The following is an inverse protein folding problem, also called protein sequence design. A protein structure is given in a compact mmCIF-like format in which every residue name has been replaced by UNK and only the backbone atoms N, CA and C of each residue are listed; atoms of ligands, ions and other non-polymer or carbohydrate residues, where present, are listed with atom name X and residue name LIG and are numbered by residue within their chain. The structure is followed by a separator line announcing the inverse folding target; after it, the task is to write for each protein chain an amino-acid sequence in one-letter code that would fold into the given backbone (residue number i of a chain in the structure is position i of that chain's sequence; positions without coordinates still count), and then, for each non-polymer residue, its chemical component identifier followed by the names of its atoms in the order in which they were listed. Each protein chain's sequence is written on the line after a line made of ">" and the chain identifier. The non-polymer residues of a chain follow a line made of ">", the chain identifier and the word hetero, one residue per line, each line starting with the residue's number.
data_IF_467404860118
#
_entry.id   IF_467404860118
#
_cell.length_a   1.000
_cell.length_b   1.000
_cell.length_c   1.000
_cell.angle_alpha   90.00
_cell.angle_beta   90.00
_cell.angle_gamma   90.00
#
_symmetry.space_group_name_H-M   'P 1'
#
loop_
_entity.id
_entity.type
_entity.pdbx_description
1 polymer ?
#
# COMPACT_ATOMS: atom_id res chain seq x y z
N UNK A 1 -14.33 27.23 -2.56
CA UNK A 1 -15.95 27.24 -2.24
C UNK A 1 -15.77 25.78 -2.04
N UNK A 2 -16.85 26.01 -0.31
CA UNK A 2 -16.75 24.35 -0.23
C UNK A 2 -17.97 23.76 -0.77
N UNK A 3 -17.58 22.63 -1.21
CA UNK A 3 -17.87 21.04 -1.92
C UNK A 3 -18.93 20.69 -0.90
N UNK A 4 -19.84 21.42 -0.31
CA UNK A 4 -20.89 21.30 -0.03
C UNK A 4 -22.08 20.37 -0.84
N UNK A 5 -22.78 19.27 -1.02
CA UNK A 5 -23.61 18.74 -1.61
C UNK A 5 -23.03 17.45 -2.76
N UNK A 6 -22.27 17.10 -2.17
CA UNK A 6 -21.62 16.16 -3.31
C UNK A 6 -21.77 14.92 -2.13
N UNK A 7 -21.99 13.64 -3.04
CA UNK A 7 -22.07 12.15 -2.93
C UNK A 7 -21.23 11.79 -1.57
N UNK A 8 -21.62 11.12 -0.05
CA UNK A 8 -20.22 10.36 0.73
C UNK A 8 -20.25 9.40 -0.28
N UNK A 9 -18.30 9.50 -0.15
CA UNK A 9 -17.60 8.32 -1.27
C UNK A 9 -16.76 7.89 -0.14
N UNK A 10 -17.13 7.76 0.69
CA UNK A 10 -16.71 6.76 1.97
C UNK A 10 -16.86 5.29 1.79
N UNK A 11 -15.98 4.27 1.68
CA UNK A 11 -15.57 3.38 1.96
C UNK A 11 -16.30 2.48 3.12
N UNK A 12 -17.33 1.49 2.97
CA UNK A 12 -17.49 0.50 4.01
C UNK A 12 -16.82 -0.24 4.72
N UNK A 13 -15.73 -0.86 3.85
CA UNK A 13 -14.68 -1.91 4.63
C UNK A 13 -13.48 -1.70 4.25
N UNK A 14 -12.64 -0.90 3.75
CA UNK A 14 -11.51 0.08 3.65
C UNK A 14 -10.95 0.93 4.75
N UNK A 15 -10.10 1.23 5.48
CA UNK A 15 -10.09 2.31 5.77
C UNK A 15 -10.06 3.20 5.92
N UNK A 16 -10.31 4.26 6.37
CA UNK A 16 -10.19 5.72 6.34
C UNK A 16 -9.94 6.48 7.07
N UNK A 17 -9.43 7.70 7.57
CA UNK A 17 -9.40 8.61 8.42
C UNK A 17 -11.06 9.13 9.08
N UNK A 18 -11.44 9.18 10.62
CA UNK A 18 -12.30 9.59 10.99
C UNK A 18 -12.54 10.85 10.29
N UNK A 19 -11.67 11.91 10.28
CA UNK A 19 -11.51 13.09 9.36
C UNK A 19 -10.16 13.36 9.00
N UNK A 20 -9.71 14.47 7.57
CA UNK A 20 -8.82 14.75 7.60
C UNK A 20 -8.26 14.23 6.60
N UNK A 21 -6.91 14.53 6.31
CA UNK A 21 -6.01 13.68 5.84
C UNK A 21 -4.94 12.63 6.02
N UNK A 22 -5.11 11.31 5.19
CA UNK A 22 -4.18 10.43 5.43
C UNK A 22 -3.35 10.34 3.78
N UNK A 23 -2.01 9.52 4.23
CA UNK A 23 -1.45 8.68 2.90
C UNK A 23 -0.77 7.89 3.41
N UNK A 24 0.70 7.33 3.71
CA UNK A 24 1.21 6.07 3.71
C UNK A 24 0.28 5.45 5.00
N UNK A 25 0.51 4.17 5.27
CA UNK A 25 0.61 3.34 6.14
C UNK A 25 1.84 2.87 6.84
N UNK A 26 1.91 3.41 8.06
CA UNK A 26 3.41 3.49 8.60
C UNK A 26 3.11 2.64 9.89
N UNK A 27 4.11 1.81 10.71
CA UNK A 27 4.50 0.85 11.94
C UNK A 27 3.37 0.30 12.07
N UNK A 28 2.93 -0.36 10.99
CA UNK A 28 2.31 -1.61 10.78
C UNK A 28 2.49 -2.77 11.63
N UNK A 29 2.24 -3.18 12.68
CA UNK A 29 2.55 -4.23 13.34
C UNK A 29 1.24 -4.80 14.33
N UNK A 30 1.44 -6.47 14.37
CA UNK A 30 0.97 -7.08 15.15
C UNK A 30 1.32 -7.40 16.63
N UNK A 31 0.55 -7.41 17.43
CA UNK A 31 0.77 -7.90 18.65
C UNK A 31 -0.54 -8.10 19.62
N UNK A 32 -0.65 -9.26 20.26
CA UNK A 32 -1.05 -9.83 21.01
C UNK A 32 -2.72 -9.61 20.83
N UNK A 33 -2.86 -10.08 19.62
CA UNK A 33 -4.00 -10.43 18.22
C UNK A 33 -4.77 -8.86 18.02
N UNK A 34 -3.78 -8.15 18.24
CA UNK A 34 -4.27 -6.45 17.51
C UNK A 34 -3.60 -6.04 16.60
N UNK A 35 -4.31 -5.90 15.21
CA UNK A 35 -3.08 -5.05 14.41
C UNK A 35 -3.41 -3.47 14.72
N UNK A 36 -2.17 -3.11 14.75
CA UNK A 36 -2.08 -1.66 14.58
C UNK A 36 -1.69 -1.01 13.77
N UNK A 37 -2.79 0.26 12.94
CA UNK A 37 -1.94 0.89 11.99
C UNK A 37 -1.88 2.30 11.99
N UNK A 38 -0.36 2.75 12.16
CA UNK A 38 -0.24 4.10 12.30
C UNK A 38 -0.09 4.58 10.56
N UNK A 39 -0.55 6.05 10.27
CA UNK A 39 -0.26 6.12 9.09
C UNK A 39 -0.15 7.91 9.45
N UNK A 40 0.87 8.36 7.96
CA UNK A 40 0.73 9.98 7.91
C UNK A 40 -1.04 10.42 7.91
N UNK A 41 -0.54 11.21 8.56
CA UNK A 41 -1.68 12.44 8.74
C UNK A 41 -1.55 13.78 9.15
N UNK A 42 -2.97 14.28 8.54
CA UNK A 42 -2.42 16.05 8.43
C UNK A 42 -3.83 16.00 9.89
N UNK A 43 -3.63 16.46 10.92
CA UNK A 43 -5.46 16.03 11.44
C UNK A 43 -5.95 17.85 11.58
N UNK A 44 -5.03 18.75 10.44
CA UNK A 44 -6.00 19.70 10.95
C UNK A 44 -6.85 20.51 9.18
N UNK A 45 -6.28 19.46 8.37
CA UNK A 45 -7.04 19.94 6.88
C UNK A 45 -6.82 18.77 5.90
N UNK A 46 -7.77 18.33 4.81
CA UNK A 46 -8.22 17.31 3.69
C UNK A 46 -7.18 17.05 3.15
N UNK A 47 -5.73 17.84 2.93
CA UNK A 47 -4.76 18.28 1.97
C UNK A 47 -3.39 17.75 2.58
N UNK A 48 -2.72 17.43 1.83
CA UNK A 48 -0.99 16.94 2.49
C UNK A 48 -0.64 18.68 3.58
N UNK A 49 -0.22 18.01 4.30
CA UNK A 49 0.58 19.47 4.98
C UNK A 49 1.76 18.76 6.30
N UNK A 50 1.67 19.34 7.49
CA UNK A 50 2.67 18.97 8.54
C UNK A 50 2.02 17.87 9.07
N UNK A 51 3.22 16.45 9.05
CA UNK A 51 2.51 15.32 8.91
C UNK A 51 3.02 14.92 10.46
N UNK A 52 1.60 14.05 10.91
CA UNK A 52 1.94 13.84 12.18
C UNK A 52 1.66 12.26 11.72
N UNK A 53 1.62 11.05 12.82
CA UNK A 53 1.25 9.66 12.89
C UNK A 53 -0.27 9.89 13.69
N UNK A 54 -1.54 9.07 12.85
CA UNK A 54 -2.13 9.22 13.04
C UNK A 54 -2.55 7.40 13.97
N UNK A 55 -3.15 6.79 14.35
CA UNK A 55 -3.10 5.57 14.56
C UNK A 55 -4.88 5.13 14.65
N UNK A 56 -4.48 3.76 14.63
CA UNK A 56 -6.47 2.81 14.66
C UNK A 56 -5.83 1.38 14.98
N UNK A 57 -6.29 0.85 15.62
CA UNK A 57 -6.52 -0.61 15.39
C UNK A 57 -7.61 -1.88 15.24
N UNK A 58 -6.94 -2.72 15.32
CA UNK A 58 -8.68 -3.91 14.90
C UNK A 58 -7.80 -4.92 15.09
N UNK A 59 -9.13 -6.17 15.29
CA UNK A 59 -9.00 -7.74 15.34
C UNK A 59 -9.06 -8.23 14.07
N UNK A 60 -9.42 -7.61 13.26
CA UNK A 60 -9.98 -8.51 11.95
C UNK A 60 -9.42 -7.64 10.76
N UNK A 61 -9.21 -6.35 11.09
CA UNK A 61 -8.41 -5.65 9.70
C UNK A 61 -9.28 -4.66 8.93
N UNK A 62 -10.31 -5.36 9.32
CA UNK A 62 -11.99 -4.27 8.37
C UNK A 62 -12.65 -3.96 9.36
N UNK A 63 -12.60 -4.34 10.98
CA UNK A 63 -13.50 -2.80 11.85
C UNK A 63 -12.42 -2.45 12.45
N UNK A 64 -12.20 -1.12 12.45
CA UNK A 64 -11.41 -0.42 13.14
C UNK A 64 -11.66 0.39 14.15
N UNK A 65 -11.13 0.46 15.04
CA UNK A 65 -11.06 1.29 16.30
C UNK A 65 -9.94 2.68 15.91
N UNK A 66 -10.40 3.73 15.70
CA UNK A 66 -9.45 5.08 15.40
C UNK A 66 -9.15 5.15 17.28
N UNK A 67 -7.66 5.88 17.16
CA UNK A 67 -7.13 6.37 18.63
C UNK A 67 -6.46 7.78 18.58
N UNK A 68 -5.89 8.40 19.68
CA UNK A 68 -5.38 9.68 19.41
C UNK A 68 -4.52 9.76 18.88
N UNK A 69 -3.74 10.47 17.93
CA UNK A 69 -2.99 11.05 17.49
C UNK A 69 -1.39 10.46 18.08
N UNK A 70 -0.44 9.56 17.35
CA UNK A 70 0.80 8.94 18.33
C UNK A 70 1.59 10.02 18.40
N UNK A 71 2.54 10.05 17.10
CA UNK A 71 3.36 11.30 17.18
C UNK A 71 2.63 12.25 16.31
N UNK A 72 3.55 13.44 16.92
CA UNK A 72 3.50 14.95 17.00
C UNK A 72 4.62 15.39 16.44
N UNK A 73 4.85 16.23 15.53
CA UNK A 73 5.93 17.09 15.20
C UNK A 73 6.54 18.03 16.22
N UNK A 74 8.14 18.01 16.43
CA UNK A 74 8.93 18.78 17.13
C UNK A 74 9.97 19.71 16.76
N UNK A 75 11.42 20.48 17.05
CA UNK A 75 11.86 20.78 16.67
C UNK A 75 12.93 20.33 15.96
N UNK A 76 13.17 19.03 15.79
CA UNK A 76 13.57 18.21 14.79
C UNK A 76 12.82 18.33 13.16
N UNK A 77 12.08 17.93 13.35
CA UNK A 77 10.80 18.15 12.23
C UNK A 77 9.03 17.29 12.48
N UNK A 78 8.59 17.16 11.28
CA UNK A 78 7.40 16.54 11.06
C UNK A 78 7.30 15.31 10.59
N UNK A 79 6.73 14.62 11.26
CA UNK A 79 6.73 12.91 11.06
C UNK A 79 6.59 12.17 9.70
N UNK A 80 7.67 12.06 9.30
CA UNK A 80 7.85 11.27 7.89
C UNK A 80 7.44 9.99 8.18
N UNK A 81 7.26 8.98 6.96
CA UNK A 81 6.94 7.67 7.33
C UNK A 81 8.27 6.65 7.86
N UNK A 82 7.83 5.58 8.25
CA UNK A 82 8.51 4.49 8.84
C UNK A 82 7.49 3.46 9.53
N UNK A 83 8.37 2.50 10.49
CA UNK A 83 7.83 1.37 10.71
C UNK A 83 8.37 1.03 12.35
N UNK A 84 7.52 0.10 12.39
CA UNK A 84 7.35 -0.64 14.46
C UNK A 84 8.47 -1.56 14.62
N UNK A 85 9.35 -1.65 15.47
CA UNK A 85 9.37 -2.45 16.00
C UNK A 85 9.35 -3.22 17.53
N UNK A 86 9.04 -4.44 17.86
CA UNK A 86 8.61 -4.80 19.06
C UNK A 86 9.86 -5.28 19.57
N UNK A 87 10.09 -4.59 20.20
CA UNK A 87 11.83 -5.13 21.09
C UNK A 87 11.01 -6.35 22.04
N UNK A 88 11.50 -7.39 22.03
CA UNK A 88 10.52 -8.25 23.02
C UNK A 88 11.74 -8.63 24.16
N UNK A 89 13.20 -8.27 23.87
CA UNK A 89 14.12 -8.49 24.63
C UNK A 89 14.37 -7.65 25.11
N UNK A 90 13.78 -6.36 25.51
CA UNK A 90 14.31 -5.05 25.63
C UNK A 90 15.81 -4.77 25.07
N UNK A 91 16.29 -5.29 24.10
CA UNK A 91 17.95 -4.35 23.14
C UNK A 91 18.20 -3.26 23.14
N UNK A 92 16.99 -2.26 23.76
CA UNK A 92 17.13 -0.98 23.33
C UNK A 92 16.99 -0.24 24.83
N UNK A 93 16.92 -1.17 25.53
CA UNK A 93 16.84 -0.89 27.00
C UNK A 93 15.97 0.20 27.77
N UNK A 94 15.04 0.52 26.96
CA UNK A 94 13.82 1.63 27.39
C UNK A 94 12.73 1.18 28.48
N UNK A 95 12.57 -0.43 28.70
CA UNK A 95 11.67 -1.15 29.83
C UNK A 95 12.73 -1.34 30.80
N UNK A 96 12.09 -1.31 32.24
CA UNK A 96 12.60 -1.25 33.20
C UNK A 96 12.15 -2.31 34.23
N UNK A 97 10.95 -2.68 34.16
CA UNK A 97 9.97 -3.42 34.82
C UNK A 97 9.39 -4.99 34.22
N UNK A 98 10.07 -5.47 32.81
CA UNK A 98 9.52 -6.11 32.48
C UNK A 98 8.27 -6.08 30.72
N UNK A 99 8.41 -4.59 30.56
CA UNK A 99 7.48 -4.54 29.75
C UNK A 99 8.41 -4.65 28.31
N UNK A 100 7.91 -4.75 27.35
CA UNK A 100 8.14 -4.92 25.92
C UNK A 100 7.70 -3.80 25.35
N UNK A 101 8.98 -3.16 25.17
CA UNK A 101 8.99 -1.79 23.92
C UNK A 101 8.22 -1.89 22.71
N UNK A 102 7.61 -0.64 22.20
CA UNK A 102 7.38 -0.91 20.99
C UNK A 102 7.92 0.25 20.55
N UNK A 103 8.97 0.16 18.96
CA UNK A 103 9.44 1.22 19.02
C UNK A 103 9.57 1.69 17.57
N UNK A 104 8.88 2.99 17.36
CA UNK A 104 8.55 3.22 16.18
C UNK A 104 10.05 3.87 15.39
N UNK A 105 10.23 3.84 14.41
CA UNK A 105 11.50 4.56 13.98
C UNK A 105 10.90 4.92 12.91
N UNK A 106 11.47 6.38 12.45
CA UNK A 106 10.59 7.08 11.34
C UNK A 106 11.77 8.04 10.96
N UNK A 107 10.90 9.04 9.91
CA UNK A 107 12.12 10.00 9.37
C UNK A 107 11.52 11.51 10.14
N UNK A 108 12.18 12.00 10.47
CA UNK A 108 11.92 13.52 10.56
C UNK A 108 12.16 14.78 9.56
N UNK A 109 11.65 15.49 8.92
CA UNK A 109 11.33 16.04 7.99
C UNK A 109 11.39 17.37 8.39
N UNK A 110 12.33 18.00 8.20
CA UNK A 110 12.53 19.58 8.65
C UNK A 110 12.09 20.45 7.46
N UNK A 111 11.53 20.93 7.92
CA UNK A 111 10.03 22.20 6.65
C UNK A 111 10.61 23.03 6.27
N UNK A 112 11.47 23.93 7.25
CA UNK A 112 12.67 24.66 6.03
C UNK A 112 13.92 24.45 5.91
N UNK A 113 14.56 23.21 6.03
CA UNK A 113 15.55 22.96 5.59
C UNK A 113 15.50 21.88 4.59
N UNK A 114 14.61 21.54 4.57
CA UNK A 114 13.82 19.76 3.61
C UNK A 114 15.10 19.04 4.20
N UNK A 115 15.77 18.61 5.22
CA UNK A 115 16.13 18.05 6.15
C UNK A 115 15.85 16.79 6.46
N UNK A 116 16.23 15.69 6.14
CA UNK A 116 15.10 14.67 6.32
C UNK A 116 16.57 13.30 7.34
N UNK A 117 15.82 12.84 8.38
CA UNK A 117 16.41 12.41 9.75
C UNK A 117 15.91 11.13 10.18
N UNK A 118 16.31 9.75 10.73
CA UNK A 118 15.77 8.80 10.81
C UNK A 118 16.02 8.75 12.99
N UNK A 119 14.78 8.87 13.10
CA UNK A 119 14.52 9.69 14.05
C UNK A 119 13.74 8.05 15.44
N UNK A 120 13.69 7.60 16.33
CA UNK A 120 13.02 6.88 17.37
C UNK A 120 11.62 7.49 18.65
N UNK A 121 10.89 7.04 18.51
CA UNK A 121 10.01 7.00 19.67
C UNK A 121 9.58 5.92 20.32
N UNK A 122 9.36 5.91 21.92
CA UNK A 122 9.26 3.91 22.39
C UNK A 122 8.12 4.25 23.22
N UNK A 123 7.56 3.20 23.49
CA UNK A 123 5.72 3.16 24.01
C UNK A 123 5.92 1.79 24.97
N UNK A 124 5.86 2.04 25.75
CA UNK A 124 5.83 0.47 26.79
C UNK A 124 4.35 0.33 27.63
N UNK A 125 3.23 1.02 26.99
CA UNK A 125 2.10 0.77 26.86
C UNK A 125 1.21 0.40 25.43
N UNK A 126 2.08 -0.52 25.01
CA UNK A 126 1.38 -0.96 23.69
C UNK A 126 0.40 0.15 22.79
N UNK A 127 1.57 0.83 22.44
CA UNK A 127 1.48 2.06 21.88
C UNK A 127 0.49 2.74 21.88
N UNK A 128 -0.29 3.02 22.96
CA UNK A 128 -1.12 4.34 23.63
C UNK A 128 -0.36 5.46 23.34
N UNK A 129 0.78 5.64 24.06
CA UNK A 129 1.61 7.11 24.64
C UNK A 129 2.87 6.21 23.89
N UNK A 130 3.97 7.67 23.31
CA UNK A 130 4.99 7.57 22.83
C UNK A 130 5.88 8.36 23.27
N UNK A 131 7.02 8.65 23.65
CA UNK A 131 8.09 9.07 24.01
C UNK A 131 9.01 9.09 22.99
N UNK A 132 9.66 10.46 22.43
CA UNK A 132 10.62 10.49 21.95
C UNK A 132 12.07 10.65 22.56
N UNK A 133 12.72 9.69 21.38
CA UNK A 133 14.49 9.43 22.18
C UNK A 133 15.08 10.71 22.13
N UNK A 134 15.68 10.59 23.51
CA UNK A 134 16.39 12.37 23.74
C UNK A 134 17.82 12.60 22.80
N UNK A 135 18.71 10.99 22.68
CA UNK A 135 19.50 10.90 21.38
C UNK A 135 18.73 11.27 20.11
N UNK A 136 17.97 11.33 19.69
CA UNK A 136 17.37 11.58 18.16
C UNK A 136 18.55 12.63 17.97
N UNK A 137 18.57 12.80 16.11
CA UNK A 137 18.74 11.37 15.26
C UNK A 137 19.62 10.64 15.39
N UNK A 138 19.06 9.37 15.27
CA UNK A 138 19.44 8.02 15.62
C UNK A 138 20.73 7.44 14.02
N UNK A 139 19.61 8.04 13.26
CA UNK A 139 20.84 7.91 11.59
C UNK A 139 20.54 9.51 11.00
N UNK A 140 21.78 9.80 11.01
CA UNK A 140 22.21 11.41 10.55
C UNK A 140 21.97 11.35 9.08
N UNK A 141 21.09 12.35 8.63
CA UNK A 141 21.32 12.66 7.27
C UNK A 141 22.76 12.93 6.47
N UNK A 142 23.42 11.72 5.57
CA UNK A 142 25.04 12.09 5.28
C UNK A 142 24.98 12.94 4.04
N UNK A 143 24.09 13.82 3.99
CA UNK A 143 23.99 14.84 3.18
C UNK A 143 23.35 14.53 1.39
N UNK A 144 22.69 13.26 1.93
CA UNK A 144 21.58 13.18 0.28
C UNK A 144 20.40 13.33 0.60
N UNK A 145 19.92 13.86 -0.61
CA UNK A 145 18.38 14.43 -0.81
C UNK A 145 17.45 12.92 -1.04
N UNK A 146 16.30 13.05 -0.55
CA UNK A 146 15.59 12.27 -0.54
C UNK A 146 15.58 10.80 0.52
N UNK A 147 16.13 10.92 2.28
CA UNK A 147 16.78 9.90 2.89
C UNK A 147 16.01 10.10 3.78
N UNK A 148 14.76 9.09 3.74
CA UNK A 148 13.35 8.83 4.26
C UNK A 148 12.63 6.78 4.44
N UNK A 149 12.28 7.33 5.03
CA UNK A 149 11.17 5.72 4.94
C UNK A 149 11.60 4.70 5.98
N UNK A 150 12.37 4.55 7.22
CA UNK A 150 12.90 3.14 7.55
C UNK A 150 12.32 2.12 7.59
N UNK A 151 12.50 1.16 7.42
CA UNK A 151 12.10 -0.39 7.38
C UNK A 151 12.86 -1.13 8.39
N UNK A 152 12.37 -1.88 10.01
CA UNK A 152 13.18 -2.28 10.40
C UNK A 152 12.74 -3.12 11.01
N UNK A 153 13.24 -4.50 11.11
CA UNK A 153 12.62 -5.88 11.30
C UNK A 153 14.24 -6.58 12.04
N UNK A 154 13.68 -7.59 13.09
CA UNK A 154 14.49 -8.67 13.75
C UNK A 154 15.35 -9.53 12.62
N UNK A 155 16.55 -9.59 12.88
CA UNK A 155 17.16 -10.23 11.72
C UNK A 155 17.79 -11.47 12.38
N UNK A 156 17.23 -12.23 12.33
CA UNK A 156 17.67 -14.08 13.20
C UNK A 156 18.90 -14.56 12.95
N UNK A 157 19.72 -14.29 11.83
CA UNK A 157 20.42 -14.40 11.11
C UNK A 157 21.90 -13.91 11.43
N UNK A 158 21.68 -12.80 12.42
CA UNK A 158 22.65 -12.00 12.66
C UNK A 158 22.73 -11.43 14.15
N UNK A 159 21.08 -11.72 14.87
CA UNK A 159 20.82 -11.96 16.00
C UNK A 159 20.94 -10.26 16.27
N UNK A 160 20.35 -9.27 15.74
CA UNK A 160 20.18 -7.82 15.36
C UNK A 160 19.39 -7.51 14.59
N UNK A 161 18.93 -5.99 15.17
CA UNK A 161 17.89 -5.63 14.05
C UNK A 161 18.76 -5.37 13.15
N UNK A 162 18.08 -5.51 11.70
CA UNK A 162 18.11 -4.36 10.20
C UNK A 162 17.30 -3.40 9.92
N UNK A 163 17.37 -2.54 9.20
CA UNK A 163 16.91 -1.69 8.52
C UNK A 163 16.93 -1.29 7.08
N UNK A 164 16.24 -1.22 6.19
CA UNK A 164 16.56 -0.82 5.09
C UNK A 164 15.85 0.69 4.74
N UNK A 165 16.38 1.62 4.27
CA UNK A 165 16.38 3.23 4.17
C UNK A 165 16.00 3.55 2.89
N UNK A 166 15.18 4.34 2.00
CA UNK A 166 15.07 5.00 0.90
C UNK A 166 16.43 6.33 0.87
N UNK A 167 17.07 5.92 0.17
CA UNK A 167 18.03 7.06 0.00
C UNK A 167 18.49 7.50 -1.96
N UNK A 168 17.38 8.76 -2.09
CA UNK A 168 17.64 9.10 -3.45
C UNK A 168 17.02 8.18 -3.92
N UNK A 169 17.07 7.35 -5.25
CA UNK A 169 16.82 6.29 -5.97
C UNK A 169 17.64 4.87 -6.30
N UNK A 170 18.48 4.83 -4.62
CA UNK A 170 18.60 3.21 -4.32
C UNK A 170 18.03 2.55 -2.50
N UNK A 171 18.35 1.71 -2.23
CA UNK A 171 18.10 1.71 -0.49
C UNK A 171 19.10 1.32 -0.02
N UNK A 172 19.79 1.93 1.10
CA UNK A 172 20.80 1.33 2.12
C UNK A 172 20.17 0.79 3.31
N UNK A 173 21.35 -0.23 3.95
CA UNK A 173 20.89 -1.27 4.62
C UNK A 173 21.69 -0.77 5.77
N UNK A 174 21.23 -1.31 7.10
CA UNK A 174 22.10 -0.63 8.55
C UNK A 174 21.51 -1.85 9.07
N UNK A 175 22.54 -1.88 10.15
CA UNK A 175 22.28 -2.70 10.98
C UNK A 175 22.74 -2.36 12.95
N UNK A 176 21.95 -2.84 13.83
CA UNK A 176 21.89 -2.24 15.24
C UNK A 176 21.58 -3.44 16.14
N UNK A 177 22.71 -3.15 17.13
CA UNK A 177 22.08 -3.99 18.22
C UNK A 177 21.15 -3.85 19.27
N UNK A 178 20.62 -2.67 19.13
CA UNK A 178 20.28 -1.64 20.57
C UNK A 178 18.98 -0.61 19.67
N UNK A 179 18.87 -0.46 18.47
CA UNK A 179 18.01 0.35 17.52
C UNK A 179 18.46 2.04 17.87
N UNK A 180 19.44 2.24 18.37
CA UNK A 180 20.06 3.44 19.04
C UNK A 180 20.89 3.70 18.11
N UNK A 181 22.29 2.69 17.77
CA UNK A 181 23.07 2.91 17.30
C UNK A 181 23.29 2.16 16.14
N UNK A 182 23.37 2.82 14.85
CA UNK A 182 23.38 1.69 13.27
C UNK A 182 24.54 2.05 12.66
N UNK A 183 24.51 0.85 12.14
CA UNK A 183 26.03 1.21 10.69
C UNK A 183 25.82 0.85 9.54
N UNK A 184 25.70 1.35 8.49
CA UNK A 184 25.34 0.99 7.17
C UNK A 184 26.15 -0.46 6.58
N UNK A 185 25.80 -0.85 6.35
CA UNK A 185 25.84 -2.94 5.93
C UNK A 185 25.59 -2.60 4.71
N UNK A 186 25.02 -2.18 3.42
CA UNK A 186 25.28 -1.73 2.11
C UNK A 186 24.13 -1.21 1.28
N UNK A 187 24.05 -1.27 -0.27
CA UNK A 187 23.15 -0.73 -0.50
C UNK A 187 22.37 -1.70 -1.73
N UNK A 188 21.71 -1.20 -2.12
CA UNK A 188 20.94 -1.78 -3.98
C UNK A 188 20.16 -0.90 -4.83
N UNK A 189 20.02 -1.11 -5.86
CA UNK A 189 19.42 -0.50 -6.69
C UNK A 189 20.33 1.00 -6.94
N UNK A 190 21.31 1.35 -7.17
CA UNK A 190 22.07 2.24 -7.46
C UNK A 190 21.96 1.99 -9.41
N UNK A 191 21.44 2.55 -10.21
CA UNK A 191 21.23 2.77 -11.52
C UNK A 191 20.38 1.69 -11.99
N UNK A 192 20.00 0.84 -11.06
CA UNK A 192 18.67 0.23 -11.68
C UNK A 192 17.77 -0.05 -12.38
N UNK A 193 17.14 1.19 -11.98
CA UNK A 193 16.15 2.09 -12.93
C UNK A 193 16.95 2.89 -14.51
N UNK A 194 16.29 2.88 -15.83
CA UNK A 194 17.15 3.15 -16.93
C UNK A 194 16.67 4.80 -16.73
N UNK A 195 15.73 5.18 -15.99
CA UNK A 195 14.94 7.19 -15.79
C UNK A 195 15.68 6.64 -14.14
N UNK A 196 16.34 8.09 -13.65
CA UNK A 196 16.65 8.17 -12.31
C UNK A 196 14.98 8.53 -11.78
N UNK A 197 14.70 7.70 -10.75
CA UNK A 197 13.35 7.96 -9.69
C UNK A 197 13.75 8.25 -8.43
N UNK A 198 12.84 8.99 -7.42
CA UNK A 198 13.29 8.75 -5.98
C UNK A 198 12.10 7.67 -5.34
N UNK A 199 13.20 6.93 -5.05
CA UNK A 199 12.66 5.80 -3.76
C UNK A 199 11.67 6.25 -2.82
N UNK A 200 11.22 5.27 -2.30
CA UNK A 200 10.07 6.20 -1.25
C UNK A 200 9.43 4.64 -0.68
N UNK A 201 9.40 4.60 0.83
CA UNK A 201 8.54 3.43 1.58
C UNK A 201 9.10 1.98 1.47
N UNK A 202 10.69 1.81 1.44
CA UNK A 202 10.97 0.35 0.79
C UNK A 202 10.42 -0.52 2.09
N UNK A 203 10.40 -1.68 1.61
CA UNK A 203 10.45 -3.08 2.37
C UNK A 203 11.07 -3.95 2.14
N UNK A 204 11.52 -5.07 3.25
CA UNK A 204 12.39 -6.09 2.70
C UNK A 204 11.80 -6.83 3.18
N UNK A 205 11.23 -8.06 2.92
CA UNK A 205 10.35 -9.16 3.11
C UNK A 205 10.60 -10.58 2.93
N UNK A 206 10.45 -11.44 3.71
CA UNK A 206 10.48 -13.09 3.50
C UNK A 206 9.35 -13.75 2.74
N UNK A 207 9.35 -13.63 1.64
CA UNK A 207 7.76 -14.66 1.35
C UNK A 207 8.49 -16.38 0.55
N UNK A 208 7.18 -16.75 0.99
CA UNK A 208 7.71 -18.17 0.91
C UNK A 208 7.31 -18.13 -0.77
N UNK A 209 8.12 -19.13 -1.63
CA UNK A 209 7.87 -19.72 -2.75
C UNK A 209 6.99 -20.99 -2.80
N UNK A 210 6.37 -20.95 -3.79
CA UNK A 210 5.39 -22.08 -3.65
C UNK A 210 5.56 -23.66 -4.20
N UNK A 211 7.05 -23.92 -3.82
CA UNK A 211 8.01 -24.78 -4.29
C UNK A 211 8.14 -25.25 -2.63
N UNK A 212 7.72 -26.40 -2.58
CA UNK A 212 8.24 -27.18 -1.06
C UNK A 212 10.07 -26.75 -0.73
N UNK A 213 10.56 -27.28 -2.24
CA UNK A 213 12.01 -27.67 -1.95
C UNK A 213 12.76 -25.88 -2.05
N UNK A 214 12.22 -25.10 -2.60
CA UNK A 214 13.29 -23.55 -2.65
C UNK A 214 13.14 -22.81 -1.40
N UNK A 215 12.03 -23.06 -0.18
CA UNK A 215 11.44 -22.53 0.94
C UNK A 215 11.41 -21.05 0.78
N UNK A 216 12.39 -19.91 0.61
CA UNK A 216 12.15 -18.56 0.61
C UNK A 216 13.09 -17.77 -0.07
N UNK A 217 12.52 -16.70 -0.54
CA UNK A 217 13.35 -15.66 -1.33
C UNK A 217 12.55 -14.10 -0.72
N UNK A 218 13.74 -13.24 -0.53
CA UNK A 218 13.63 -12.02 0.02
C UNK A 218 12.94 -10.96 -1.66
N UNK A 219 12.07 -9.94 -0.45
CA UNK A 219 11.31 -9.50 -1.88
C UNK A 219 11.88 -7.93 -0.93
N UNK A 220 12.51 -6.91 -1.92
CA UNK A 220 12.34 -5.88 -1.65
C UNK A 220 11.12 -4.88 -2.78
N UNK A 221 10.31 -4.26 -1.79
CA UNK A 221 9.55 -3.40 -2.60
C UNK A 221 9.89 -2.10 -1.94
N UNK A 222 8.91 -1.11 -3.11
CA UNK A 222 10.01 0.27 -3.58
C UNK A 222 8.81 0.99 -4.30
N UNK A 223 8.31 2.09 -3.68
CA UNK A 223 7.27 3.05 -4.01
C UNK A 223 8.16 3.84 -4.95
N UNK A 224 8.07 4.23 -6.13
CA UNK A 224 8.27 5.35 -6.94
C UNK A 224 7.25 6.26 -7.66
N UNK A 225 7.86 7.55 -7.77
CA UNK A 225 7.08 8.40 -9.12
C UNK A 225 7.92 8.07 -9.97
N UNK A 226 7.42 7.77 -11.18
CA UNK A 226 8.18 7.95 -12.33
C UNK A 226 7.72 9.36 -13.69
N UNK A 227 8.81 9.83 -13.64
CA UNK A 227 8.80 11.03 -14.17
C UNK A 227 8.86 10.36 -15.94
N UNK A 228 8.46 10.59 -16.90
CA UNK A 228 8.49 9.76 -18.55
C UNK A 228 7.82 8.27 -18.44
N UNK A 229 7.18 7.33 -17.67
CA UNK A 229 7.11 6.65 -17.44
C UNK A 229 5.00 6.71 -17.65
N UNK A 230 4.51 7.21 -18.49
CA UNK A 230 3.56 7.84 -18.62
C UNK A 230 2.69 8.50 -17.05
N UNK A 231 3.63 8.92 -16.50
CA UNK A 231 3.43 10.13 -15.07
C UNK A 231 2.82 8.70 -13.90
N UNK A 232 2.92 7.56 -14.13
CA UNK A 232 2.26 6.77 -12.75
C UNK A 232 3.57 6.39 -11.26
N UNK A 233 2.64 6.80 -10.52
CA UNK A 233 2.90 6.53 -8.93
C UNK A 233 3.49 5.17 -9.22
N UNK A 234 4.15 4.69 -8.68
CA UNK A 234 3.39 2.72 -8.55
C UNK A 234 5.02 2.17 -7.88
N UNK A 235 4.20 0.80 -7.30
CA UNK A 235 5.19 -0.06 -6.49
C UNK A 235 6.05 -0.96 -6.72
N UNK A 236 7.10 -0.85 -7.35
CA UNK A 236 8.15 -1.95 -7.76
C UNK A 236 8.64 -2.90 -6.95
N UNK A 237 9.10 -4.15 -7.20
CA UNK A 237 9.35 -5.51 -6.30
C UNK A 237 10.80 -5.61 -7.13
N UNK A 238 11.68 -6.13 -6.37
CA UNK A 238 12.61 -7.23 -6.46
C UNK A 238 12.11 -8.32 -6.34
N UNK A 239 12.68 -9.65 -6.83
CA UNK A 239 13.29 -11.33 -5.81
C UNK A 239 14.68 -11.11 -5.86
N UNK A 240 14.85 -11.48 -4.97
CA UNK A 240 16.45 -12.04 -3.98
C UNK A 240 16.71 -12.73 -3.23
N UNK A 241 17.29 -12.57 -2.90
CA UNK A 241 18.48 -13.15 -1.52
C UNK A 241 18.86 -11.88 -1.00
N UNK A 242 18.84 -12.30 0.82
CA UNK A 242 19.16 -10.93 1.60
C UNK A 242 20.50 -11.88 2.56
N UNK A 243 21.51 -11.63 2.69
CA UNK A 243 22.35 -12.27 3.37
C UNK A 243 22.55 -12.07 5.23
N UNK A 244 21.82 -10.66 5.34
CA UNK A 244 21.90 -10.39 6.40
C UNK A 244 22.55 -9.09 6.61
N UNK A 245 23.32 -8.42 5.77
CA UNK A 245 24.18 -7.41 5.29
C UNK A 245 23.31 -6.53 3.92
N UNK A 246 23.25 -7.35 3.17
CA UNK A 246 23.14 -6.64 1.52
C UNK A 246 22.06 -7.72 0.83
N UNK A 247 21.04 -6.86 -0.06
CA UNK A 247 20.12 -7.55 -0.87
C UNK A 247 20.67 -7.58 -1.99
N UNK A 248 20.85 -9.18 -2.65
CA UNK A 248 20.61 -9.00 -3.89
C UNK A 248 19.80 -9.22 -5.23
N UNK A 249 19.60 -8.94 -5.99
CA UNK A 249 18.20 -9.05 -7.00
C UNK A 249 18.85 -10.40 -7.95
N UNK A 250 17.84 -11.66 -7.62
CA UNK A 250 18.48 -12.78 -8.28
C UNK A 250 17.74 -13.09 -9.59
N UNK A 251 15.79 -12.40 -9.83
CA UNK A 251 15.18 -11.93 -11.08
C UNK A 251 15.82 -10.62 -12.06
N UNK A 252 16.36 -10.95 -12.60
CA UNK A 252 16.63 -10.03 -13.78
C UNK A 252 15.69 -10.09 -14.65
N UNK A 253 15.19 -9.17 -14.94
CA UNK A 253 13.80 -8.76 -15.36
C UNK A 253 14.05 -7.86 -16.67
N UNK A 254 13.86 -7.59 -17.82
CA UNK A 254 14.40 -6.59 -18.92
C UNK A 254 12.87 -5.46 -18.61
N UNK A 255 11.84 -5.72 -18.00
CA UNK A 255 10.68 -4.17 -17.22
C UNK A 255 10.68 -4.65 -15.89
N UNK A 256 9.84 -3.08 -15.49
CA UNK A 256 9.95 -3.49 -13.74
C UNK A 256 8.70 -4.56 -13.77
N UNK A 257 8.96 -5.25 -12.65
CA UNK A 257 7.80 -5.67 -11.69
C UNK A 257 6.93 -4.83 -10.62
N UNK A 258 5.99 -4.82 -11.18
CA UNK A 258 5.03 -4.34 -10.52
C UNK A 258 3.81 -4.81 -9.61
N UNK A 259 3.87 -4.30 -8.42
CA UNK A 259 2.36 -4.60 -7.51
C UNK A 259 1.32 -4.89 -8.39
N UNK A 260 1.34 -3.83 -8.17
CA UNK A 260 -0.85 -3.59 -8.96
C UNK A 260 -0.15 -2.66 -10.22
N UNK A 261 -1.12 -3.34 -11.01
CA UNK A 261 -1.33 -2.17 -12.31
C UNK A 261 -2.57 -0.91 -12.58
N UNK A 262 -3.12 -0.98 -11.59
CA UNK A 262 -3.99 0.44 -11.23
C UNK A 262 -3.32 1.57 -11.20
N UNK A 263 -3.84 2.57 -10.76
CA UNK A 263 -3.86 3.38 -10.35
C UNK A 263 -3.58 3.73 -8.82
N UNK A 264 -3.93 3.33 -8.07
CA UNK A 264 -4.52 4.20 -7.14
C UNK A 264 -3.62 2.78 -5.86
N UNK A 265 -2.59 2.68 -5.62
CA UNK A 265 -1.77 1.63 -4.46
C UNK A 265 -0.70 2.39 -4.43
N UNK A 266 -0.07 3.15 -3.33
CA UNK A 266 0.84 3.70 -3.22
C UNK A 266 1.80 3.17 -1.91
N UNK A 267 2.96 3.70 -1.45
CA UNK A 267 3.62 3.97 -0.05
C UNK A 267 3.30 2.51 0.59
N UNK A 268 3.30 1.40 -0.24
CA UNK A 268 2.71 0.07 0.55
C UNK A 268 3.88 -0.54 0.85
N UNK A 269 3.54 -1.43 2.17
CA UNK A 269 4.43 -1.86 3.10
C UNK A 269 3.30 -2.99 4.39
N UNK A 270 4.12 -3.64 4.72
CA UNK A 270 3.76 -4.98 4.96
C UNK A 270 3.82 -4.81 7.06
N UNK A 271 2.66 -5.66 7.45
CA UNK A 271 2.69 -5.92 9.00
C UNK A 271 4.22 -6.81 9.41
N UNK A 272 4.80 -5.98 10.37
CA UNK A 272 5.71 -6.45 11.44
C UNK A 272 5.11 -7.10 12.20
N UNK A 273 6.12 -8.37 13.13
CA UNK A 273 5.80 -9.15 13.83
C UNK A 273 4.45 -10.13 13.45
N UNK A 274 4.31 -10.58 12.62
CA UNK A 274 3.21 -11.89 12.16
C UNK A 274 3.59 -12.75 11.22
N UNK A 275 3.43 -13.80 11.15
CA UNK A 275 4.01 -14.63 10.80
C UNK A 275 4.19 -15.08 8.96
N UNK A 276 3.36 -14.20 9.00
CA UNK A 276 2.74 -14.28 7.04
C UNK A 276 2.93 -12.93 6.65
N UNK A 277 3.11 -12.33 5.45
CA UNK A 277 3.50 -11.20 4.70
C UNK A 277 2.02 -10.85 5.08
N UNK A 278 2.06 -9.79 5.40
CA UNK A 278 0.30 -9.04 5.13
C UNK A 278 0.76 -7.70 4.79
N UNK A 279 0.37 -7.11 3.25
CA UNK A 279 0.71 -5.88 3.35
C UNK A 279 -0.53 -4.96 3.22
N UNK A 280 -0.26 -3.60 3.30
CA UNK A 280 -1.42 -2.51 3.39
C UNK A 280 -0.74 -1.51 2.30
N UNK A 281 -1.46 -0.85 1.32
CA UNK A 281 -0.79 0.39 0.49
C UNK A 281 -2.05 1.44 0.68
N UNK A 282 -1.34 2.36 0.68
CA UNK A 282 -2.31 3.75 0.67
C UNK A 282 -2.78 3.94 -1.02
N UNK A 283 -4.22 3.56 -0.54
CA UNK A 283 -5.46 3.75 -1.53
C UNK A 283 -5.81 4.44 -2.79
N UNK A 284 -4.66 5.34 -3.04
CA UNK A 284 -4.73 6.83 -3.59
C UNK A 284 -3.18 7.16 -4.31
N UNK A 285 -3.80 7.54 -5.53
CA UNK A 285 -1.98 8.12 -6.61
C UNK A 285 -1.85 9.42 -5.46
N UNK A 286 -0.48 9.37 -5.47
CA UNK A 286 -0.38 10.93 -4.86
C UNK A 286 -0.11 12.02 -5.99
N UNK A 287 -0.17 11.99 -7.68
CA UNK A 287 -0.07 12.94 -8.58
C UNK A 287 -1.48 13.46 -8.03
N UNK A 288 -2.52 13.72 -7.57
CA UNK A 288 -3.71 13.99 -7.24
C UNK A 288 -4.29 13.93 -5.92
N UNK A 289 -3.63 12.92 -5.18
CA UNK A 289 -4.70 12.85 -3.93
C UNK A 289 -5.09 14.47 -3.11
N UNK A 290 -4.46 15.38 -3.26
CA UNK A 290 -4.76 16.74 -3.08
C UNK A 290 -6.38 17.45 -3.07
N UNK A 291 -6.84 16.63 -4.58
CA UNK A 291 -7.72 16.92 -5.28
C UNK A 291 -8.69 16.11 -5.33
N UNK A 292 -8.74 15.07 -4.80
CA UNK A 292 -9.91 14.09 -4.58
C UNK A 292 -11.52 14.72 -3.85
N UNK A 293 -12.48 14.36 -4.67
CA UNK A 293 -13.68 14.96 -4.21
C UNK A 293 -14.61 14.27 -2.81
N UNK A 294 -13.36 13.63 -1.83
CA UNK A 294 -13.82 12.71 -0.69
C UNK A 294 -15.01 13.80 0.50
N UNK A 295 -14.51 15.01 0.23
CA UNK A 295 -15.46 15.96 1.58
C UNK A 295 -13.99 16.22 2.81
N UNK A 296 -14.87 15.60 3.85
CA UNK A 296 -14.20 15.61 4.85
C UNK A 296 -13.17 15.17 5.25
N UNK A 297 -13.15 13.74 4.49
CA UNK A 297 -11.38 13.13 4.57
C UNK A 297 -10.77 12.94 3.38
N UNK A 298 -9.65 12.89 3.29
CA UNK A 298 -8.91 11.92 2.17
C UNK A 298 -8.12 11.27 2.52
N UNK A 299 -7.97 10.21 1.53
CA UNK A 299 -7.34 8.88 1.26
C UNK A 299 -8.14 7.89 2.34
N UNK A 300 -7.61 6.50 1.96
CA UNK A 300 -8.02 5.15 2.29
C UNK A 300 -6.82 4.16 2.35
N UNK A 301 -6.94 3.47 2.88
CA UNK A 301 -6.15 2.23 2.62
C UNK A 301 -6.33 0.64 1.59
N UNK A 302 -5.49 0.61 0.96
CA UNK A 302 -6.11 -0.42 0.31
C UNK A 302 -6.58 -1.58 1.22
N UNK A 303 -7.81 -3.12 0.97
CA UNK A 303 -7.52 -4.17 1.77
C UNK A 303 -6.23 -4.73 1.65
N UNK A 304 -6.07 -5.81 3.12
CA UNK A 304 -4.81 -5.93 3.17
C UNK A 304 -4.59 -7.10 2.45
N UNK A 305 -3.28 -7.48 2.09
CA UNK A 305 -2.99 -8.47 1.12
C UNK A 305 -2.21 -9.31 1.95
N UNK A 306 -2.34 -10.73 1.61
CA UNK A 306 -1.06 -11.38 1.67
C UNK A 306 -0.54 -11.55 0.72
N UNK A 307 0.67 -11.71 0.98
CA UNK A 307 1.85 -12.24 -0.75
C UNK A 307 2.50 -13.36 -0.01
N UNK A 308 3.03 -13.86 -1.55
CA UNK A 308 2.91 -14.80 -1.91
C UNK A 308 4.05 -15.33 -3.21
N UNK A 309 4.54 -16.18 -3.92
CA UNK A 309 5.37 -15.88 -4.84
C UNK A 309 4.80 -17.52 -5.63
N UNK A 310 4.72 -17.10 -6.70
CA UNK A 310 4.62 -18.06 -7.98
C UNK A 310 5.41 -18.10 -8.60
N UNK A 311 6.52 -19.31 -9.20
CA UNK A 311 7.31 -19.31 -10.30
C UNK A 311 6.27 -19.74 -11.96
N UNK A 312 6.50 -18.90 -12.95
CA UNK A 312 6.19 -18.42 -13.95
C UNK A 312 7.17 -18.94 -15.00
N UNK A 313 6.91 -18.81 -16.23
CA UNK A 313 7.71 -19.17 -17.57
C UNK A 313 8.51 -18.29 -17.33
N UNK A 314 8.10 -17.09 -16.90
CA UNK A 314 9.17 -16.17 -17.22
C UNK A 314 9.88 -15.73 -15.42
N UNK A 315 10.02 -16.51 -14.70
CA UNK A 315 10.67 -16.54 -13.35
C UNK A 315 9.58 -16.51 -12.30
N UNK A 316 10.15 -15.70 -10.73
CA UNK A 316 9.30 -16.16 -9.72
C UNK A 316 8.15 -14.19 -9.97
N UNK A 317 7.15 -14.38 -9.49
CA UNK A 317 5.93 -13.21 -9.45
C UNK A 317 5.75 -13.27 -8.30
N UNK A 318 5.31 -11.76 -8.18
CA UNK A 318 5.14 -11.69 -6.66
C UNK A 318 3.34 -11.58 -6.47
N UNK A 319 2.12 -12.52 -5.74
CA UNK A 319 0.95 -12.34 -5.50
C UNK A 319 0.52 -12.02 -4.53
N UNK A 320 -0.94 -11.15 -4.78
CA UNK A 320 -1.41 -10.72 -3.83
C UNK A 320 -3.06 -11.01 -3.76
N UNK A 321 -3.54 -11.26 -2.58
CA UNK A 321 -4.62 -11.69 -1.86
C UNK A 321 -5.18 -11.14 -1.24
N UNK A 322 -6.55 -10.95 -1.12
CA UNK A 322 -7.49 -10.29 -0.47
C UNK A 322 -7.12 -11.11 1.03
N UNK A 323 -6.65 -10.39 2.39
CA UNK A 323 -6.70 -10.57 3.47
C UNK A 323 -7.54 -10.15 4.68
N UNK A 324 -8.28 -11.40 5.45
CA UNK A 324 -9.24 -11.04 6.44
C UNK A 324 -10.67 -11.02 6.44
N UNK A 325 -11.10 -10.43 4.61
CA UNK A 325 -11.86 -10.62 3.93
C UNK A 325 -12.92 -12.01 4.13
N UNK A 326 -12.72 -12.68 3.80
CA UNK A 326 -13.21 -14.15 3.75
C UNK A 326 -14.83 -14.16 4.19
N UNK A 327 -14.73 -14.05 5.95
CA UNK A 327 -15.34 -14.21 7.10
C UNK A 327 -16.94 -13.17 6.39
N UNK A 328 -16.62 -12.38 5.61
CA UNK A 328 -17.40 -11.33 5.57
C UNK A 328 -18.10 -11.47 3.83
N UNK A 329 -17.95 -12.50 3.49
CA UNK A 329 -18.14 -12.64 2.46
C UNK A 329 -19.68 -13.80 2.50
N UNK A 330 -20.85 -13.30 1.58
CA UNK A 330 -21.73 -14.05 1.78
C UNK A 330 -23.19 -13.80 0.62
N UNK A 331 -22.94 -15.56 0.50
CA UNK A 331 -24.20 -15.70 -0.64
C UNK A 331 -23.65 -15.62 -1.90
N UNK A 332 -22.74 -16.10 -2.73
CA UNK A 332 -21.66 -16.32 -3.98
C UNK A 332 -23.60 -17.00 -4.96
N UNK A 333 -24.04 -15.84 -5.57
CA UNK A 333 -24.72 -16.75 -6.72
C UNK A 333 -24.45 -16.13 -8.21
N UNK A 334 -24.76 -17.23 -8.91
CA UNK A 334 -24.82 -16.44 -10.78
C UNK A 334 -25.42 -15.61 -10.97
N UNK A 335 -24.58 -14.55 -11.75
CA UNK A 335 -25.16 -12.97 -12.44
C UNK A 335 -25.64 -13.44 -13.88
N UNK A 336 -26.44 -12.80 -14.48
CA UNK A 336 -26.88 -12.85 -16.03
C UNK A 336 -26.17 -11.15 -16.39
N UNK A 337 -26.43 -11.24 -17.45
CA UNK A 337 -26.41 -10.20 -17.84
C UNK A 337 -26.98 -8.61 -17.69
N UNK A 338 -26.47 -7.55 -17.29
CA UNK A 338 -27.70 -6.42 -16.59
C UNK A 338 -28.35 -6.74 -15.04
N UNK A 339 -27.58 -7.74 -13.93
CA UNK A 339 -28.02 -7.20 -13.09
C UNK A 339 -28.14 -6.19 -12.03
N UNK A 340 -28.81 -6.21 -11.45
CA UNK A 340 -29.25 -4.50 -10.55
C UNK A 340 -28.41 -5.06 -9.17
N UNK A 341 -27.71 -3.94 -8.87
CA UNK A 341 -26.75 -4.04 -7.86
C UNK A 341 -27.67 -3.30 -6.35
N UNK A 342 -27.69 -3.90 -5.52
CA UNK A 342 -28.71 -3.59 -4.41
C UNK A 342 -27.83 -2.81 -2.99
N UNK A 343 -26.52 -2.82 -3.06
CA UNK A 343 -25.41 -2.83 -2.27
C UNK A 343 -24.30 -2.26 -3.28
N UNK A 344 -23.56 -0.48 -2.41
CA UNK A 344 -22.30 -0.49 -3.06
C UNK A 344 -20.98 -1.06 -2.39
N UNK A 345 -21.00 -2.32 -1.44
CA UNK A 345 -19.82 -3.09 -1.24
C UNK A 345 -20.36 -4.49 -1.77
N UNK A 346 -19.75 -5.22 -2.73
CA UNK A 346 -20.02 -6.64 -3.15
C UNK A 346 -18.48 -7.24 -3.95
N UNK A 347 -18.67 -8.23 -4.12
CA UNK A 347 -17.62 -8.87 -4.89
C UNK A 347 -17.88 -9.68 -6.12
N UNK A 348 -16.79 -9.78 -7.11
CA UNK A 348 -17.55 -10.88 -8.38
C UNK A 348 -16.26 -11.80 -8.68
N UNK A 349 -16.82 -12.78 -8.70
CA UNK A 349 -15.82 -14.05 -8.73
C UNK A 349 -16.31 -14.32 -10.28
N UNK A 350 -15.32 -14.11 -10.97
CA UNK A 350 -15.17 -14.26 -12.92
C UNK A 350 -14.10 -15.78 -12.94
N UNK A 351 -14.77 -16.03 -14.13
CA UNK A 351 -14.16 -16.91 -14.43
C UNK A 351 -14.59 -16.99 -16.15
N UNK A 352 -13.70 -17.55 -16.98
CA UNK A 352 -13.47 -17.40 -19.10
C UNK A 352 -12.21 -16.98 -19.72
N UNK A 353 -12.42 -16.72 -20.59
CA UNK A 353 -11.24 -16.54 -21.54
C UNK A 353 -11.42 -14.85 -21.81
N UNK A 354 -12.18 -14.57 -22.12
CA UNK A 354 -12.67 -12.96 -22.87
C UNK A 354 -14.13 -12.61 -22.59
N UNK A 355 -14.18 -11.38 -22.40
CA UNK A 355 -15.26 -10.49 -22.23
C UNK A 355 -15.19 -9.31 -21.25
N UNK A 356 -16.02 -8.50 -21.23
CA UNK A 356 -16.45 -7.40 -20.69
C UNK A 356 -17.56 -7.34 -19.53
N UNK A 357 -16.86 -6.52 -18.08
CA UNK A 357 -17.67 -6.26 -16.72
C UNK A 357 -17.44 -4.93 -17.21
N UNK A 358 -18.68 -4.55 -16.72
CA UNK A 358 -19.24 -2.94 -16.31
C UNK A 358 -19.73 -3.06 -15.50
N UNK A 359 -19.63 -1.84 -14.71
CA UNK A 359 -20.32 -1.43 -13.45
C UNK A 359 -21.01 0.10 -14.15
N UNK A 360 -21.98 -0.07 -13.55
CA UNK A 360 -22.70 1.53 -14.42
C UNK A 360 -24.05 2.00 -13.39
N UNK A 361 -24.05 3.25 -14.25
CA UNK A 361 -25.35 3.87 -13.19
C UNK A 361 -26.22 4.60 -14.51
N UNK A 362 -27.40 5.22 -13.86
CA UNK A 362 -28.12 5.57 -14.62
C UNK A 362 -27.77 7.25 -15.45
N UNK A 363 -26.64 7.65 -14.74
CA UNK A 363 -26.27 9.03 -15.21
C UNK A 363 -25.03 8.57 -16.53
N UNK A 364 -25.08 7.21 -17.06
CA UNK A 364 -24.15 6.75 -18.10
C UNK A 364 -22.57 6.50 -17.74
N UNK A 365 -22.17 6.70 -16.46
CA UNK A 365 -20.75 6.56 -15.78
C UNK A 365 -20.71 5.09 -15.76
N UNK A 366 -19.33 4.79 -16.18
CA UNK A 366 -19.40 3.22 -16.41
C UNK A 366 -17.44 3.26 -15.62
N UNK A 367 -17.43 2.52 -14.92
CA UNK A 367 -15.97 1.56 -14.78
C UNK A 367 -16.18 0.58 -15.35
N UNK A 368 -14.79 -0.02 -16.60
CA UNK A 368 -15.14 -1.10 -17.55
C UNK A 368 -13.81 -2.18 -17.05
N UNK A 369 -14.03 -3.39 -16.86
CA UNK A 369 -13.10 -4.48 -17.07
C UNK A 369 -13.34 -5.45 -18.31
N UNK A 370 -11.84 -5.58 -19.00
CA UNK A 370 -12.10 -6.11 -20.38
C UNK A 370 -10.66 -6.94 -20.02
N UNK A 371 -11.36 -8.29 -20.55
CA UNK A 371 -10.33 -9.83 -20.05
C UNK A 371 -9.83 -10.08 -21.34
N UNK A 372 -8.99 -10.47 -21.81
CA UNK A 372 -8.63 -10.96 -23.27
C UNK A 372 -7.86 -12.45 -22.61
N UNK A 373 -7.47 -13.47 -23.21
CA UNK A 373 -6.21 -14.42 -23.36
C UNK A 373 -4.91 -14.01 -22.64
N UNK A 374 -5.05 -12.53 -23.26
CA UNK A 374 -3.27 -12.28 -23.04
C UNK A 374 -3.36 -11.20 -22.12
N UNK A 375 -4.07 -10.53 -21.67
CA UNK A 375 -3.95 -9.05 -21.09
C UNK A 375 -5.71 -8.88 -20.36
N UNK A 376 -5.10 -7.82 -19.16
CA UNK A 376 -6.54 -7.12 -18.50
C UNK A 376 -6.41 -6.07 -18.29
N UNK A 377 -7.44 -5.47 -18.64
CA UNK A 377 -7.63 -3.86 -18.92
C UNK A 377 -8.79 -3.40 -17.67
N UNK A 378 -8.05 -2.12 -17.47
CA UNK A 378 -9.16 -1.45 -16.95
C UNK A 378 -9.04 0.21 -17.02
N UNK A 379 -10.30 0.63 -17.60
CA UNK A 379 -10.70 1.59 -17.54
C UNK A 379 -12.15 2.22 -17.15
N UNK A 380 -11.35 3.81 -16.61
CA UNK A 380 -12.09 4.72 -15.78
C UNK A 380 -12.51 5.77 -16.49
N UNK A 381 -12.41 5.54 -17.21
CA UNK A 381 -12.49 7.28 -18.16
C UNK A 381 -13.75 7.86 -18.15
N UNK A 382 -14.76 7.01 -17.93
CA UNK A 382 -16.47 7.26 -17.94
C UNK A 382 -16.92 7.40 -16.09
N UNK A 383 -16.03 6.68 -15.09
CA UNK A 383 -16.12 6.24 -14.10
C UNK A 383 -16.98 7.53 -12.73
N UNK A 384 -17.52 8.49 -13.45
CA UNK A 384 -17.81 9.82 -12.83
C UNK A 384 -17.02 11.10 -12.52
N UNK A 385 -17.01 12.01 -11.58
CA UNK A 385 -15.92 12.92 -11.32
C UNK A 385 -14.57 12.71 -11.36
N UNK A 386 -14.35 13.38 -12.82
CA UNK A 386 -12.84 13.20 -12.98
C UNK A 386 -12.10 14.62 -13.50
N UNK A 387 -12.88 15.83 -12.42
CA UNK A 387 -12.31 17.23 -12.38
C UNK A 387 -11.18 17.17 -11.82
N UNK A 388 -11.03 16.65 -10.77
CA UNK A 388 -9.99 16.16 -9.53
C UNK A 388 -8.71 15.98 -10.54
N UNK A 389 -8.68 15.70 -11.93
CA UNK A 389 -7.27 15.70 -12.97
C UNK A 389 -6.78 16.71 -13.29
N UNK A 390 -7.82 17.86 -13.33
CA UNK A 390 -7.45 19.60 -13.99
C UNK A 390 -6.65 20.16 -13.52
N UNK A 391 -6.80 20.20 -11.99
CA UNK A 391 -6.18 20.65 -10.42
C UNK A 391 -4.77 20.28 -11.08
N UNK A 392 -4.36 19.67 -11.31
CA UNK A 392 -2.88 18.52 -11.39
C UNK A 392 -1.91 19.39 -12.40
N UNK A 393 -1.09 19.67 -12.33
CA UNK A 393 0.43 19.94 -12.81
C UNK A 393 0.15 19.22 -14.32
N UNK A 394 0.20 19.38 -15.43
CA UNK A 394 0.00 18.93 -16.41
C UNK A 394 1.54 18.68 -17.01
N UNK A 395 2.23 19.29 -16.52
CA UNK A 395 3.88 18.98 -16.46
C UNK A 395 4.69 17.38 -16.08
N UNK A 396 3.41 17.03 -14.93
CA UNK A 396 3.88 15.80 -14.27
C UNK A 396 3.32 14.49 -14.86
N UNK A 397 1.86 14.88 -15.51
CA UNK A 397 1.61 13.70 -16.02
C UNK A 397 0.73 14.05 -17.19
N UNK A 398 0.32 13.01 -18.18
CA UNK A 398 -1.44 13.87 -18.72
C UNK A 398 -2.21 12.74 -18.39
N UNK A 399 -3.41 13.42 -18.26
CA UNK A 399 -4.46 12.75 -17.90
C UNK A 399 -5.22 11.71 -18.22
N UNK A 400 -4.81 11.45 -19.74
CA UNK A 400 -5.12 10.33 -20.61
C UNK A 400 -4.38 9.13 -20.04
N UNK A 401 -3.12 9.14 -19.31
CA UNK A 401 -2.04 7.77 -18.92
C UNK A 401 -2.75 7.44 -18.03
N UNK A 402 -4.07 8.49 -17.28
CA UNK A 402 -4.28 7.88 -15.69
C UNK A 402 -5.52 7.29 -15.93
N UNK A 403 -6.49 6.83 -16.85
CA UNK A 403 -7.65 6.44 -17.35
C UNK A 403 -7.88 5.46 -17.83
N UNK A 404 -6.91 4.60 -18.64
CA UNK A 404 -6.92 3.30 -18.79
C UNK A 404 -5.55 2.63 -18.40
N UNK A 405 -5.81 1.83 -17.39
CA UNK A 405 -4.21 1.02 -17.48
C UNK A 405 -4.60 -0.73 -18.22
N UNK A 406 -3.42 -1.11 -18.25
CA UNK A 406 -3.72 -2.84 -19.33
C UNK A 406 -2.23 -3.62 -18.64
N UNK A 407 -2.56 -4.60 -17.97
CA UNK A 407 -1.55 -5.67 -17.97
C UNK A 407 -1.43 -7.14 -19.06
N UNK A 408 -0.33 -7.51 -19.02
CA UNK A 408 -0.73 -8.83 -19.65
C UNK A 408 -0.82 -9.47 -18.57
N UNK A 409 -0.86 -10.88 -18.77
CA UNK A 409 -1.47 -11.86 -17.93
C UNK A 409 -0.32 -13.39 -18.13
N UNK A 410 0.26 -13.09 -16.96
CA UNK A 410 1.15 -14.49 -17.04
C UNK A 410 0.90 -16.17 -17.24
N UNK A 411 -0.63 -16.05 -16.84
CA UNK A 411 -1.15 -17.25 -16.67
C UNK A 411 -2.06 -17.31 -18.34
N UNK A 412 -2.08 -18.85 -18.54
CA UNK A 412 -2.61 -18.78 -19.50
C UNK A 412 -4.27 -19.55 -19.57
N UNK A 413 -4.96 -19.51 -20.52
CA UNK A 413 -6.26 -20.35 -20.87
C UNK A 413 -7.44 -19.65 -19.33
N UNK A 414 -8.31 -19.98 -18.83
CA UNK A 414 -9.06 -19.58 -18.35
C UNK A 414 -8.59 -18.27 -17.57
N UNK A 415 -9.49 -17.29 -17.47
CA UNK A 415 -9.19 -15.95 -16.18
C UNK A 415 -9.80 -16.61 -14.95
N UNK A 416 -9.25 -16.49 -13.87
CA UNK A 416 -9.63 -16.67 -12.48
C UNK A 416 -9.60 -15.45 -11.78
N UNK A 417 -10.72 -14.44 -11.45
CA UNK A 417 -10.67 -12.84 -11.38
C UNK A 417 -11.37 -12.87 -10.32
N UNK A 418 -11.11 -12.50 -8.94
CA UNK A 418 -11.88 -11.64 -8.29
C UNK A 418 -11.96 -9.66 -8.15
N UNK A 419 -13.27 -9.19 -8.09
CA UNK A 419 -13.29 -8.12 -7.96
C UNK A 419 -14.29 -7.59 -6.82
N UNK A 420 -13.12 -6.32 -6.00
CA UNK A 420 -14.00 -6.40 -5.10
C UNK A 420 -14.15 -4.65 -4.99
N UNK A 421 -15.80 -4.05 -4.98
CA UNK A 421 -16.28 -2.76 -5.23
C UNK A 421 -16.45 -2.40 -3.93
N UNK A 422 -16.25 -1.32 -3.45
CA UNK A 422 -16.61 -0.72 -2.11
C UNK A 422 -16.94 1.13 -2.28
N UNK A 423 -18.41 1.42 -2.42
CA UNK A 423 -18.66 2.65 -2.85
C UNK A 423 -17.81 3.49 -3.82
N UNK A 424 -15.99 3.60 -3.95
CA UNK A 424 -15.13 4.36 -4.58
C UNK A 424 -13.84 3.97 -4.86
N UNK A 425 -13.73 2.74 -4.42
CA UNK A 425 -12.49 1.74 -4.79
C UNK A 425 -12.98 0.69 -5.17
N UNK A 426 -12.40 0.17 -6.32
CA UNK A 426 -12.40 -0.96 -6.84
C UNK A 426 -10.92 -1.80 -6.33
N UNK A 427 -11.00 -2.92 -6.22
CA UNK A 427 -9.85 -3.65 -6.70
C UNK A 427 -10.04 -5.14 -7.28
N UNK A 428 -9.38 -5.42 -7.84
CA UNK A 428 -9.04 -6.63 -8.91
C UNK A 428 -8.04 -7.59 -8.66
N UNK A 429 -8.16 -8.92 -8.94
CA UNK A 429 -7.17 -9.75 -8.52
C UNK A 429 -7.09 -10.63 -9.40
N UNK A 430 -6.78 -10.78 -10.02
CA UNK A 430 -6.69 -11.86 -10.88
C UNK A 430 -5.53 -13.23 -11.25
N UNK A 431 -6.07 -14.22 -11.90
CA UNK A 431 -4.81 -15.12 -12.10
C UNK A 431 -4.15 -15.87 -10.60
N UNK A 432 -5.36 -15.77 -9.45
CA UNK A 432 -5.00 -16.02 -8.13
C UNK A 432 -4.02 -14.74 -7.44
N UNK A 433 -4.09 -13.45 -8.05
CA UNK A 433 -3.43 -12.58 -7.51
C UNK A 433 -2.11 -11.97 -7.96
N UNK A 434 -1.43 -12.89 -9.27
CA UNK A 434 -0.51 -12.50 -10.35
C UNK A 434 -1.11 -11.03 -10.52
N UNK A 435 -2.09 -10.68 -11.27
CA UNK A 435 -2.66 -9.83 -11.74
C UNK A 435 -3.54 -8.67 -11.00
N UNK A 436 -2.94 -8.15 -10.74
CA UNK A 436 -4.00 -7.00 -9.31
C UNK A 436 -3.95 -5.71 -9.70
N UNK A 437 -4.56 -4.97 -9.39
CA UNK A 437 -5.04 -3.61 -9.82
C UNK A 437 -6.09 -2.77 -8.31
N UNK A 438 -5.79 -1.43 -8.43
CA UNK A 438 -6.14 -0.86 -7.61
C UNK A 438 -7.03 0.60 -8.16
N UNK A 439 -7.89 0.81 -8.11
CA UNK A 439 -8.47 2.22 -8.68
C UNK A 439 -9.88 2.71 -7.99
N UNK A 440 -9.23 4.08 -7.88
CA UNK A 440 -10.35 5.25 -7.18
C UNK A 440 -11.20 5.08 -8.32
N UNK A 441 -12.64 5.56 -7.89
CA UNK A 441 -14.12 5.97 -8.83
C UNK A 441 -14.45 6.68 -8.45
N UNK A 442 -14.91 8.09 -8.67
CA UNK A 442 -16.30 8.41 -8.11
C UNK A 442 -17.44 9.14 -8.54
N UNK A 443 -18.27 8.18 -8.74
CA UNK A 443 -19.59 8.35 -9.55
C UNK A 443 -20.36 9.31 -8.99
N UNK A 444 -21.23 10.01 -9.75
CA UNK A 444 -21.90 11.00 -9.09
C UNK A 444 -23.36 10.38 -8.90
N UNK A 445 -23.64 9.20 -8.99
CA UNK A 445 -24.41 8.16 -8.37
C UNK A 445 -23.68 7.39 -8.37
N UNK A 446 -24.48 6.04 -7.60
CA UNK A 446 -24.13 4.66 -7.06
C UNK A 446 -24.22 4.05 -8.62
N UNK A 447 -23.52 2.91 -8.67
CA UNK A 447 -23.35 2.08 -9.52
C UNK A 447 -24.65 1.23 -9.33
N UNK A 448 -25.58 0.95 -10.13
CA UNK A 448 -27.14 -0.23 -10.36
C UNK A 448 -26.62 -0.96 -11.22
N UNK A 449 -25.76 -1.56 -11.92
CA UNK A 449 -26.05 -2.58 -12.59
C UNK A 449 -24.49 -3.41 -12.73
N UNK A 450 -24.50 -4.38 -12.54
CA UNK A 450 -23.57 -4.83 -13.45
C UNK A 450 -24.20 -5.39 -14.71
N UNK A 451 -23.01 -5.40 -15.99
CA UNK A 451 -23.27 -5.53 -17.63
C UNK A 451 -21.76 -6.61 -17.50
N UNK A 452 -22.07 -7.76 -17.99
CA UNK A 452 -21.39 -8.42 -18.53
C UNK A 452 -21.68 -9.12 -20.31
N UNK A 453 -20.47 -9.12 -20.67
CA UNK A 453 -20.39 -9.65 -21.93
C UNK A 453 -19.30 -11.05 -22.90
N UNK A 454 -19.55 -11.71 -23.52
CA UNK A 454 -18.14 -12.60 -23.64
C UNK A 454 -18.38 -13.64 -23.29
N UNK A 455 -17.52 -14.09 -23.02
CA UNK A 455 -17.90 -16.21 -22.40
C UNK A 455 -17.69 -15.78 -20.76
N UNK A 456 -17.37 -14.50 -20.14
CA UNK A 456 -17.11 -14.67 -18.59
C UNK A 456 -19.01 -15.32 -17.93
N UNK A 457 -18.63 -16.47 -16.94
CA UNK A 457 -19.05 -16.93 -15.50
C UNK A 457 -18.79 -15.80 -14.65
N UNK A 458 -19.86 -14.98 -14.23
CA UNK A 458 -20.12 -14.35 -13.50
C UNK A 458 -20.77 -14.34 -11.73
N UNK A 459 -19.95 -14.98 -10.54
CA UNK A 459 -20.94 -14.96 -9.69
C UNK A 459 -20.81 -13.29 -8.82
N UNK A 460 -22.04 -13.34 -7.71
CA UNK A 460 -21.50 -12.00 -7.13
C UNK A 460 -22.28 -11.94 -5.92
N UNK A 461 -20.84 -12.04 -4.46
CA UNK A 461 -21.15 -12.42 -3.02
C UNK A 461 -21.54 -10.82 -2.93
N UNK A 462 -22.24 -10.26 -1.47
CA UNK A 462 -22.51 -9.50 -0.86
C UNK A 462 -21.42 -9.16 0.50
N UNK A 463 -21.12 -8.09 1.12
CA UNK A 463 -19.57 -8.52 1.73
C UNK A 463 -20.54 -7.57 2.99
N UNK A 464 -20.88 -8.02 4.00
CA UNK A 464 -21.29 -8.19 5.41
C UNK A 464 -20.50 -7.82 6.48
N UNK A 465 -20.58 -6.24 6.86
CA UNK A 465 -20.00 -5.61 7.93
C UNK A 465 -20.52 -5.97 9.27
#
# INVERSE_FOLDING_TARGET
>A
MSKQGKRDFRPNIHFTPEKNWNNDPNGLIYIDGIWHLYYQHNPNDVVWGPMHWGHAISKDLIHWKHLPVALYPDEIGTMYSGSMAYDENNTSGFAKYGEKPMVAVYTAHNMETGLEQQCIAYSLDQGKHFEKYYGNPVIKNPGTPDFRDPRVFWNDKKDCWSLVLASGDHAEFYASQDLKNWKKTGEFGVGVNKVPTVWECTDLIRVKTGNEFDGFKWILIVSMIHPGTEGRANIQYFVGDFDGDTFQCTEITNEPLWIDFGFDNYAGVTYGNYDRPVYLGWGVNPLYANFVPTGEYSGLMTLPRELSLCETEEGYRLKTKPFGIDEYRAGAFPIGNQKPLLTESFGLLVQGNFGRIALKNSRGEEVVIEVTVDSITVDRSKSGDLSYFDDVDPKLFKKEDLLVSTTKRYMRGNVNMEIIFDVSYLEIYADGGLETASVCVYPDAPYQVVSTDGDLEVKMYTIKK
#
